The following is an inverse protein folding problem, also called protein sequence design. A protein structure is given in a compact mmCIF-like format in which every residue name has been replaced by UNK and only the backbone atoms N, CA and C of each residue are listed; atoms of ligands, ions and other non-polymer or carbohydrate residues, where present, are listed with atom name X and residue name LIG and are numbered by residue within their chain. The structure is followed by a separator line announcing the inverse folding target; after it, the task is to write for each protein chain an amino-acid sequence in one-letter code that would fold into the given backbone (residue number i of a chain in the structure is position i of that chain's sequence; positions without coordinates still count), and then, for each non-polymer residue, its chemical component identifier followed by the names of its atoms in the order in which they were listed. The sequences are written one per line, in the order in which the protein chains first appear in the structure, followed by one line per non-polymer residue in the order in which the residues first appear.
data_IF_523157173419
#
_entry.id   IF_523157173419
#
_cell.length_a   1.000
_cell.length_b   1.000
_cell.length_c   1.000
_cell.angle_alpha   90.00
_cell.angle_beta   90.00
_cell.angle_gamma   90.00
#
_symmetry.space_group_name_H-M   'P 1'
#
loop_
_entity.id
_entity.type
_entity.pdbx_description
1 polymer ?
#
# COMPACT_ATOMS: atom_id res chain seq x y z
N UNK A 1 -6.38 22.69 -6.78
CA UNK A 1 -5.77 22.25 -6.09
C UNK A 1 -5.64 21.12 -6.09
N UNK A 2 -4.67 20.60 -5.54
CA UNK A 2 -4.43 18.93 -5.43
C UNK A 2 -4.78 18.64 -4.03
N UNK A 3 -5.39 17.58 -4.12
CA UNK A 3 -5.54 16.56 -2.18
C UNK A 3 -4.48 15.65 -2.55
N UNK A 4 -4.43 15.20 -0.70
CA UNK A 4 -3.55 14.40 -0.42
C UNK A 4 -4.06 13.53 -0.17
N UNK A 5 -3.68 12.08 -0.41
CA UNK A 5 -4.11 10.76 0.19
C UNK A 5 -2.72 10.21 0.74
N UNK A 6 -3.05 9.75 1.97
CA UNK A 6 -2.33 8.62 2.81
C UNK A 6 -3.03 7.42 3.54
N UNK A 7 -2.48 6.65 3.21
CA UNK A 7 -2.36 4.95 3.63
C UNK A 7 -1.74 4.54 4.42
N UNK A 8 -1.34 4.03 5.61
CA UNK A 8 -0.92 2.98 6.32
C UNK A 8 -1.29 1.53 6.53
N UNK A 9 -1.12 0.65 6.45
CA UNK A 9 -1.15 -0.68 6.43
C UNK A 9 -0.30 -1.81 7.18
N UNK A 10 -0.72 -2.55 8.25
CA UNK A 10 -0.15 -3.51 8.39
C UNK A 10 -0.66 -4.83 8.06
N UNK A 11 0.04 -5.66 7.29
CA UNK A 11 -0.32 -6.75 6.83
C UNK A 11 0.08 -8.01 7.56
N UNK A 12 -0.95 -8.57 8.03
CA UNK A 12 -0.53 -9.71 8.60
C UNK A 12 -0.32 -11.19 7.95
N UNK A 13 1.59 -11.46 7.36
CA UNK A 13 1.16 -12.25 6.18
C UNK A 13 2.47 -13.37 7.12
N UNK A 14 2.68 -14.88 7.02
CA UNK A 14 3.56 -15.19 7.71
C UNK A 14 5.09 -14.95 7.12
N UNK A 15 5.13 -14.51 5.82
CA UNK A 15 6.04 -14.34 4.97
C UNK A 15 7.20 -13.11 5.05
N UNK A 16 8.08 -13.59 5.84
CA UNK A 16 9.28 -12.76 6.18
C UNK A 16 10.61 -12.61 5.20
N UNK A 17 10.32 -12.80 3.63
CA UNK A 17 11.43 -12.64 2.82
C UNK A 17 11.03 -11.62 2.16
N UNK A 18 11.93 -10.54 2.25
CA UNK A 18 11.42 -9.45 1.80
C UNK A 18 11.44 -9.36 0.51
N UNK A 19 12.04 -10.14 -0.49
CA UNK A 19 12.79 -10.31 -2.06
C UNK A 19 11.65 -11.09 -2.48
N UNK A 20 10.49 -12.35 -1.41
CA UNK A 20 9.46 -12.77 -2.06
C UNK A 20 7.97 -11.86 -1.88
N UNK A 21 8.55 -11.04 -0.33
CA UNK A 21 7.56 -9.81 -0.93
C UNK A 21 7.43 -8.83 -1.98
N UNK A 22 8.56 -8.40 -2.03
CA UNK A 22 8.82 -7.44 -3.44
C UNK A 22 8.46 -7.74 -4.90
N UNK A 23 8.45 -9.48 -4.80
CA UNK A 23 8.01 -10.06 -5.82
C UNK A 23 6.76 -10.27 -5.67
N UNK A 24 5.96 -10.37 -4.94
CA UNK A 24 4.60 -10.56 -4.75
C UNK A 24 3.93 -9.19 -5.21
N UNK A 25 4.61 -8.40 -4.14
CA UNK A 25 3.81 -7.15 -4.80
C UNK A 25 4.29 -6.25 -6.26
N UNK A 26 4.95 -6.92 -6.76
CA UNK A 26 5.65 -5.95 -8.34
C UNK A 26 4.76 -5.48 -8.91
N UNK A 27 3.25 -6.01 -9.63
CA UNK A 27 1.74 -5.00 -9.41
C UNK A 27 1.19 -4.08 -9.07
N UNK A 28 1.64 -4.11 -7.66
CA UNK A 28 1.03 -3.02 -6.55
C UNK A 28 2.12 -2.13 -6.90
N UNK A 29 3.16 -2.03 -7.02
CA UNK A 29 4.98 -1.21 -7.64
C UNK A 29 4.58 -0.48 -8.96
N UNK A 30 4.47 -1.13 -9.91
CA UNK A 30 3.66 -0.56 -10.95
C UNK A 30 2.49 -0.02 -11.16
N UNK A 31 1.46 -0.29 -10.69
CA UNK A 31 0.24 0.57 -9.93
C UNK A 31 0.55 1.61 -10.09
N UNK A 32 1.86 2.16 -8.66
CA UNK A 32 1.80 3.06 -8.22
C UNK A 32 2.85 3.78 -8.87
N UNK A 33 3.53 3.54 -9.48
CA UNK A 33 4.93 3.95 -10.49
C UNK A 33 4.16 4.84 -11.69
N UNK A 34 3.22 4.12 -12.57
CA UNK A 34 2.43 4.56 -13.05
C UNK A 34 1.72 5.65 -12.55
N UNK A 35 1.31 6.00 -11.67
CA UNK A 35 0.44 7.22 -11.06
C UNK A 35 1.27 7.93 -10.67
N UNK A 36 2.46 8.19 -10.07
CA UNK A 36 3.79 8.77 -9.07
C UNK A 36 2.93 9.04 -7.98
N UNK A 37 2.38 7.76 -7.72
CA UNK A 37 2.13 7.33 -5.82
C UNK A 37 3.11 6.74 -4.98
N UNK A 38 3.84 7.14 -3.99
CA UNK A 38 4.93 7.16 -3.76
C UNK A 38 4.86 5.61 -2.48
N UNK A 39 5.29 4.65 -3.22
CA UNK A 39 5.06 3.55 -1.93
C UNK A 39 6.09 2.94 -1.07
N UNK A 40 6.07 2.78 0.06
CA UNK A 40 7.22 2.10 0.96
C UNK A 40 6.77 0.80 1.90
N UNK A 41 7.61 0.19 1.46
CA UNK A 41 7.12 -1.66 2.08
C UNK A 41 8.46 -1.84 2.89
N UNK A 42 8.57 -2.13 4.14
CA UNK A 42 9.41 -2.50 5.12
C UNK A 42 8.68 -3.24 6.49
N UNK A 43 9.57 -3.66 7.39
CA UNK A 43 9.48 -5.13 8.39
C UNK A 43 9.46 -3.47 9.26
N UNK A 44 8.75 -3.43 10.05
CA UNK A 44 8.85 -2.87 11.22
C UNK A 44 9.96 -3.80 12.68
N UNK A 45 9.74 -2.85 14.08
CA UNK A 45 10.69 -3.49 14.97
C UNK A 45 10.21 -4.92 15.98
N UNK A 46 8.61 -4.99 15.65
CA UNK A 46 7.74 -6.22 15.74
C UNK A 46 8.13 -7.04 14.50
N UNK A 47 8.98 -6.94 13.40
CA UNK A 47 8.89 -7.79 12.47
C UNK A 47 7.43 -8.00 11.58
N UNK A 48 6.67 -7.37 11.65
CA UNK A 48 5.45 -6.81 11.11
C UNK A 48 5.34 -6.08 9.62
N UNK A 49 4.68 -6.59 8.50
CA UNK A 49 5.07 -6.13 7.15
C UNK A 49 4.29 -4.25 7.15
N UNK A 50 4.98 -3.94 7.38
CA UNK A 50 3.97 -2.19 6.80
C UNK A 50 4.17 -1.90 5.54
N UNK A 51 3.10 -1.50 4.73
CA UNK A 51 3.21 -0.51 3.40
C UNK A 51 2.54 0.60 3.97
N UNK A 52 3.00 1.77 3.31
CA UNK A 52 2.64 3.26 3.58
C UNK A 52 2.35 3.43 1.88
N UNK A 53 1.75 4.20 1.75
CA UNK A 53 1.49 4.98 0.52
C UNK A 53 0.98 6.21 0.64
N UNK A 54 1.24 7.01 0.09
CA UNK A 54 1.33 8.73 -0.15
C UNK A 54 0.80 9.18 -1.27
N UNK A 55 0.27 9.34 -1.92
CA UNK A 55 -0.13 10.57 -3.11
C UNK A 55 -0.48 11.77 -3.48
N UNK A 56 -0.42 12.95 -4.40
CA UNK A 56 -1.18 14.24 -4.76
C UNK A 56 -2.52 13.35 -6.05
N UNK A 57 -3.60 13.85 -5.48
CA UNK A 57 -4.43 14.26 -6.53
C UNK A 57 -5.04 14.98 -6.92
N UNK A 58 -6.14 15.54 -7.97
CA UNK A 58 -6.74 16.38 -8.30
C UNK A 58 -8.20 16.39 -7.28
N UNK A 59 -8.62 15.22 -6.73
CA UNK A 59 -10.26 14.64 -6.19
C UNK A 59 -9.64 13.78 -5.11
N UNK A 60 -10.50 14.40 -3.99
CA UNK A 60 -10.56 13.08 -2.98
C UNK A 60 -10.95 11.80 -3.35
N UNK A 61 -12.39 11.33 -4.05
CA UNK A 61 -12.44 10.32 -5.03
C UNK A 61 -11.69 9.60 -5.97
N UNK A 62 -10.66 10.48 -6.58
CA UNK A 62 -9.40 10.23 -7.17
C UNK A 62 -8.56 9.35 -6.06
N UNK A 63 -7.97 9.92 -5.00
CA UNK A 63 -7.27 9.42 -3.88
C UNK A 63 -8.11 8.25 -2.95
N UNK A 64 -9.19 8.65 -3.06
CA UNK A 64 -9.41 7.35 -2.12
C UNK A 64 -9.73 5.78 -3.45
N UNK A 65 -10.16 6.45 -4.57
CA UNK A 65 -10.45 5.13 -5.37
C UNK A 65 -8.86 4.18 -5.37
N UNK A 66 -7.82 5.08 -5.95
CA UNK A 66 -6.31 4.29 -6.12
C UNK A 66 -5.84 4.06 -4.27
N UNK A 67 -6.55 4.09 -3.15
CA UNK A 67 -6.05 3.65 -2.16
C UNK A 67 -6.53 2.44 -1.72
N UNK A 68 -8.25 2.46 -2.12
CA UNK A 68 -8.71 1.16 -1.93
C UNK A 68 -8.36 -0.36 -3.08
N UNK A 69 -7.90 0.27 -4.12
CA UNK A 69 -7.22 -0.47 -5.34
C UNK A 69 -6.07 -0.84 -4.58
N UNK A 70 -5.05 -0.30 -4.12
CA UNK A 70 -3.77 -0.85 -4.11
C UNK A 70 -4.30 -1.64 -2.44
N UNK A 71 -5.29 -1.34 -1.52
CA UNK A 71 -5.74 -2.45 -0.64
C UNK A 71 -5.99 -3.89 -1.25
N UNK A 72 -6.07 -3.88 -2.47
CA UNK A 72 -6.97 -4.75 -2.90
C UNK A 72 -6.38 -5.75 -3.28
N UNK A 73 -4.96 -4.88 -3.97
CA UNK A 73 -4.01 -5.83 -4.69
C UNK A 73 -3.19 -6.68 -3.52
N UNK A 74 -2.94 -5.44 -2.53
CA UNK A 74 -2.10 -6.41 -1.66
C UNK A 74 -3.08 -7.09 -0.76
N UNK A 75 -3.83 -7.24 -0.44
CA UNK A 75 -4.49 -8.72 0.43
C UNK A 75 -4.35 -9.58 -0.62
N UNK A 76 -5.24 -9.45 -2.00
CA UNK A 76 -5.03 -10.58 -3.10
C UNK A 76 -2.99 -11.14 -3.06
N UNK A 77 -2.67 -10.43 -3.04
CA UNK A 77 -1.54 -10.86 -3.72
C UNK A 77 -0.99 -11.50 -2.79
N UNK A 78 -1.22 -11.00 -1.41
CA UNK A 78 -0.39 -11.66 -0.36
C UNK A 78 -1.13 -12.50 0.44
N UNK A 79 -2.51 -12.62 0.02
CA UNK A 79 -3.46 -13.86 0.77
C UNK A 79 -3.67 -13.89 1.81
N UNK A 80 -3.72 -12.91 2.47
CA UNK A 80 -3.66 -12.27 4.15
C UNK A 80 -4.58 -11.08 4.49
N UNK A 81 -5.11 -11.28 5.88
CA UNK A 81 -5.39 -9.78 6.51
C UNK A 81 -4.83 -8.50 6.26
N UNK A 82 -5.67 -7.84 6.01
CA UNK A 82 -4.90 -6.61 5.91
C UNK A 82 -5.45 -5.51 7.07
N UNK A 83 -4.73 -4.21 8.37
CA UNK A 83 -5.06 -3.48 9.18
C UNK A 83 -4.93 -2.37 8.61
N UNK A 84 -6.10 -1.59 8.61
CA UNK A 84 -5.38 -0.46 8.56
C UNK A 84 -5.14 0.69 9.93
N UNK A 85 -4.06 0.86 9.91
CA UNK A 85 -3.09 1.79 10.79
C UNK A 85 -3.70 3.22 10.45
N UNK A 86 -3.48 4.04 9.63
CA UNK A 86 -3.71 5.02 9.19
C UNK A 86 -4.79 5.14 7.74
N UNK A 87 -5.59 6.26 7.84
CA UNK A 87 -5.69 6.41 5.92
C UNK A 87 -6.68 8.05 6.22
N UNK A 88 -6.11 8.74 5.49
CA UNK A 88 -6.24 9.87 5.32
C UNK A 88 -6.55 10.40 3.78
N UNK A 89 -7.44 11.85 3.85
CA UNK A 89 -7.57 11.97 2.03
C UNK A 89 -7.79 13.93 2.26
#
# INVERSE_FOLDING_TARGET
MSKFGMLQLKVNTKIKDSEIIAHKLEVVREFCDKRNIELVVYFDTDNDLIVKVELDGLTTSYCKGCLMEIRTLIKNKLNCKVETILEAY
#
